data_IF_345477621076
#
_entry.id   IF_345477621076
#
_cell.length_a   1.000
_cell.length_b   1.000
_cell.length_c   1.000
_cell.angle_alpha   90.00
_cell.angle_beta   90.00
_cell.angle_gamma   90.00
#
_symmetry.space_group_name_H-M   'P 1'
#
loop_
_entity.id
_entity.type
_entity.pdbx_description
1 polymer ?
#
# COMPACT_ATOMS: atom_id res chain seq x y z
N UNK A 1 16.86 17.37 -26.13
CA UNK A 1 15.95 16.04 -27.05
C UNK A 1 16.56 16.07 -28.61
N UNK A 2 16.98 15.32 -29.16
CA UNK A 2 17.71 15.43 -30.37
C UNK A 2 17.04 15.10 -32.05
N UNK A 3 15.64 15.67 -31.22
CA UNK A 3 14.56 16.22 -32.72
C UNK A 3 13.89 15.15 -33.41
N UNK A 4 14.32 14.51 -33.37
CA UNK A 4 13.86 12.76 -34.50
C UNK A 4 12.55 12.48 -34.12
N UNK A 5 12.12 11.95 -34.85
CA UNK A 5 10.68 11.01 -34.79
C UNK A 5 10.92 10.19 -34.04
N UNK A 6 9.47 9.57 -32.80
CA UNK A 6 9.56 8.80 -32.33
C UNK A 6 9.72 7.20 -33.29
N UNK A 7 10.58 6.60 -32.28
CA UNK A 7 10.61 4.79 -32.72
C UNK A 7 9.37 3.95 -32.60
N UNK A 8 8.15 4.58 -31.68
CA UNK A 8 7.03 3.77 -31.71
C UNK A 8 5.95 5.19 -31.94
N UNK A 9 4.80 4.61 -32.31
CA UNK A 9 3.62 5.56 -32.69
C UNK A 9 2.94 5.34 -31.22
N UNK A 10 3.13 4.77 -30.36
CA UNK A 10 1.95 4.61 -28.91
C UNK A 10 3.19 4.79 -28.15
N UNK A 11 3.00 5.42 -26.75
CA UNK A 11 3.47 5.61 -25.63
C UNK A 11 3.46 4.15 -25.14
N UNK A 12 4.32 3.87 -24.17
CA UNK A 12 4.34 2.30 -23.17
C UNK A 12 4.48 2.85 -22.34
N UNK A 13 3.63 2.32 -21.16
CA UNK A 13 3.35 3.24 -19.75
C UNK A 13 4.38 2.00 -18.58
N UNK A 14 5.30 2.42 -18.01
CA UNK A 14 6.16 1.57 -17.41
C UNK A 14 4.89 0.88 -16.14
N UNK A 15 3.65 1.84 -15.87
CA UNK A 15 3.20 1.29 -14.59
C UNK A 15 1.37 0.73 -15.64
N UNK A 16 0.94 -0.21 -15.67
CA UNK A 16 -0.07 -0.76 -16.10
C UNK A 16 -1.22 -1.49 -15.41
N UNK A 17 -1.91 -1.32 -14.49
CA UNK A 17 -2.47 -2.25 -13.23
C UNK A 17 -3.35 -3.33 -14.21
N UNK A 18 -2.91 -4.43 -13.80
CA UNK A 18 -4.28 -5.54 -13.87
C UNK A 18 -5.52 -5.03 -13.69
N UNK A 19 -6.56 -4.95 -14.67
CA UNK A 19 -7.45 -4.52 -13.80
C UNK A 19 -8.26 -5.69 -13.61
N UNK A 20 -9.44 -6.03 -12.28
CA UNK A 20 -10.53 -7.42 -12.28
C UNK A 20 -11.62 -7.11 -13.45
N UNK A 21 -12.10 -8.56 -13.65
CA UNK A 21 -13.15 -8.29 -14.58
C UNK A 21 -14.29 -7.67 -13.86
N UNK A 22 -14.73 -6.78 -14.57
CA UNK A 22 -16.43 -5.95 -14.40
C UNK A 22 -17.25 -6.99 -13.78
N UNK A 23 -17.23 -7.66 -14.04
CA UNK A 23 -18.67 -8.78 -13.67
C UNK A 23 -18.46 -9.17 -12.02
N UNK A 24 -17.29 -9.16 -11.65
CA UNK A 24 -16.47 -9.30 -9.93
C UNK A 24 -16.10 -8.05 -9.11
N UNK A 25 -16.34 -7.27 -9.79
CA UNK A 25 -16.35 -5.61 -9.47
C UNK A 25 -17.73 -5.20 -8.77
N UNK A 26 -18.50 -5.90 -9.99
CA UNK A 26 -20.24 -5.49 -9.73
C UNK A 26 -20.58 -6.15 -8.46
N UNK A 27 -20.50 -7.60 -8.61
CA UNK A 27 -20.92 -8.45 -7.82
C UNK A 27 -20.22 -7.56 -6.18
N UNK A 28 -19.08 -7.18 -6.17
CA UNK A 28 -19.04 -6.45 -4.62
C UNK A 28 -19.58 -5.19 -4.55
N UNK A 29 -19.69 -4.45 -5.46
CA UNK A 29 -20.44 -3.16 -5.42
C UNK A 29 -22.46 -3.26 -4.86
N UNK A 30 -22.51 -4.43 -5.93
CA UNK A 30 -24.24 -4.80 -5.23
C UNK A 30 -24.30 -5.24 -4.05
N UNK A 31 -23.43 -6.02 -3.26
CA UNK A 31 -23.31 -6.47 -1.71
C UNK A 31 -23.56 -4.95 -1.27
N UNK A 32 -22.27 -4.02 -1.40
CA UNK A 32 -22.31 -2.58 -0.58
C UNK A 32 -23.04 -2.11 -0.74
N UNK A 33 -23.67 -1.91 -1.57
CA UNK A 33 -25.17 -1.16 -1.93
C UNK A 33 -26.11 -1.51 -1.29
N UNK A 34 -26.26 -2.74 -0.15
CA UNK A 34 -27.19 -3.40 0.33
C UNK A 34 -27.40 -2.85 1.62
N UNK A 35 -25.69 -3.28 2.04
CA UNK A 35 -25.38 -2.93 3.85
C UNK A 35 -25.02 -1.75 3.88
N UNK A 36 -24.90 -0.51 2.97
CA UNK A 36 -24.11 0.76 2.79
C UNK A 36 -23.23 0.86 3.74
N UNK A 37 -22.07 -0.26 4.46
CA UNK A 37 -20.73 0.24 5.03
C UNK A 37 -19.79 0.18 4.04
N UNK A 38 -19.38 1.05 4.18
CA UNK A 38 -18.24 0.80 2.93
C UNK A 38 -17.02 1.77 3.42
N UNK A 39 -16.79 1.46 4.69
CA UNK A 39 -15.53 1.54 5.76
C UNK A 39 -15.61 1.14 6.60
N UNK A 40 -14.20 1.31 7.48
CA UNK A 40 -13.96 1.46 9.05
C UNK A 40 -14.35 -0.48 9.43
N UNK A 41 -13.75 -1.31 9.58
CA UNK A 41 -13.57 -2.14 9.52
C UNK A 41 -14.95 -3.08 8.65
N UNK A 42 -15.33 -2.75 7.67
CA UNK A 42 -16.42 -3.46 6.84
C UNK A 42 -15.89 -4.96 6.12
N UNK A 43 -17.12 -5.20 5.71
CA UNK A 43 -17.14 -6.84 4.95
C UNK A 43 -15.80 -6.72 4.10
N UNK A 44 -15.09 -6.23 3.53
CA UNK A 44 -14.27 -6.65 2.63
C UNK A 44 -13.06 -6.39 3.79
N UNK A 45 -13.09 -5.70 4.02
CA UNK A 45 -11.89 -5.40 5.10
C UNK A 45 -11.51 -6.70 5.23
N UNK A 46 -12.22 -7.24 6.49
CA UNK A 46 -12.18 -8.19 7.46
C UNK A 46 -12.23 -9.75 6.01
N UNK A 47 -12.86 -9.43 4.98
CA UNK A 47 -12.22 -10.89 4.52
C UNK A 47 -10.93 -11.07 3.85
N UNK A 48 -10.12 -9.54 3.47
CA UNK A 48 -8.92 -9.30 3.05
C UNK A 48 -8.07 -9.52 4.21
N UNK A 49 -8.19 -9.24 5.26
CA UNK A 49 -7.27 -9.31 6.47
C UNK A 49 -7.13 -10.68 6.32
N UNK A 50 -7.84 -11.20 6.71
CA UNK A 50 -8.05 -12.92 6.90
C UNK A 50 -7.52 -13.71 5.89
N UNK A 51 -7.68 -12.95 4.50
CA UNK A 51 -6.76 -14.00 3.63
C UNK A 51 -5.08 -14.16 3.27
N UNK A 52 -5.20 -12.68 3.36
CA UNK A 52 -3.85 -11.96 3.58
C UNK A 52 -2.99 -12.51 4.59
N UNK A 53 -3.67 -12.70 5.82
CA UNK A 53 -3.11 -13.40 7.30
C UNK A 53 -2.94 -14.62 6.83
N UNK A 54 -3.41 -15.44 5.95
CA UNK A 54 -3.38 -16.89 5.82
C UNK A 54 -2.48 -16.85 4.44
N UNK A 55 -2.34 -16.21 3.77
CA UNK A 55 -1.37 -16.11 2.68
C UNK A 55 -0.30 -15.86 2.96
N UNK A 56 0.18 -15.02 4.15
CA UNK A 56 1.56 -14.81 4.43
C UNK A 56 1.74 -15.58 5.49
N UNK A 57 1.13 -16.67 6.18
CA UNK A 57 1.09 -17.21 6.98
C UNK A 57 1.58 -16.69 8.47
N UNK A 58 0.95 -15.21 8.92
CA UNK A 58 0.81 -14.91 10.33
C UNK A 58 -0.31 -15.16 10.72
N UNK A 59 -0.52 -14.93 12.03
CA UNK A 59 -1.73 -14.72 12.83
C UNK A 59 -2.42 -13.83 12.41
N UNK A 60 -2.20 -12.38 12.70
CA UNK A 60 -2.27 -10.94 12.35
C UNK A 60 -2.25 -10.43 10.94
N UNK A 61 -3.05 -9.97 10.39
CA UNK A 61 -2.83 -8.76 9.33
C UNK A 61 -3.60 -7.61 9.58
N UNK A 62 -3.47 -6.25 9.25
CA UNK A 62 -4.37 -4.72 9.92
C UNK A 62 -4.09 -4.30 8.32
N UNK A 63 -5.24 -4.00 7.84
CA UNK A 63 -5.52 -3.25 6.26
C UNK A 63 -5.02 -1.39 6.61
N UNK A 64 -4.32 -0.55 5.97
CA UNK A 64 -4.38 0.66 6.16
C UNK A 64 -4.79 1.18 4.71
N UNK A 65 -5.22 2.48 4.81
CA UNK A 65 -5.48 3.06 3.40
C UNK A 65 -3.82 3.13 2.25
N UNK A 66 -2.52 2.58 2.61
CA UNK A 66 -1.71 2.87 2.23
C UNK A 66 -0.39 2.72 2.49
N UNK A 67 0.75 2.18 2.36
CA UNK A 67 2.13 1.62 2.67
C UNK A 67 2.86 2.94 3.73
N UNK A 68 3.02 3.72 3.29
CA UNK A 68 3.24 4.57 3.94
C UNK A 68 2.64 5.20 5.45
N UNK A 69 1.12 5.02 5.40
CA UNK A 69 0.69 4.98 7.09
C UNK A 69 0.78 3.69 7.46
N UNK A 70 0.79 2.29 6.99
CA UNK A 70 1.52 1.52 7.49
C UNK A 70 2.41 1.19 8.35
N UNK A 71 3.22 1.80 7.40
CA UNK A 71 4.68 2.18 8.46
C UNK A 71 4.71 3.44 9.48
N UNK A 72 3.88 4.23 9.56
CA UNK A 72 3.90 4.98 9.89
C UNK A 72 2.86 4.68 11.51
N UNK A 73 2.00 3.86 11.33
CA UNK A 73 1.52 3.09 12.75
C UNK A 73 2.12 1.83 12.76
N UNK A 74 2.95 1.15 12.09
CA UNK A 74 3.73 0.28 13.13
C UNK A 74 5.06 0.42 13.78
N UNK A 75 5.79 1.95 12.77
CA UNK A 75 6.89 2.40 14.32
C UNK A 75 6.32 2.99 15.26
N UNK A 76 5.22 4.11 15.09
CA UNK A 76 4.46 3.94 16.19
C UNK A 76 4.14 2.84 17.17
N UNK A 77 3.84 2.17 17.02
CA UNK A 77 2.79 1.07 17.75
C UNK A 77 4.16 0.03 18.58
N UNK A 78 5.60 0.21 17.44
CA UNK A 78 6.87 -0.52 18.22
C UNK A 78 7.49 0.29 19.02
N UNK A 79 7.20 1.33 19.22
CA UNK A 79 7.44 2.55 20.66
C UNK A 79 8.83 2.55 20.07
N UNK A 80 9.46 2.89 19.02
CA UNK A 80 10.78 2.97 18.43
C UNK A 80 11.05 3.83 18.75
N UNK A 81 12.76 4.40 19.10
CA UNK A 81 13.30 5.79 19.84
C UNK A 81 15.01 5.47 19.33
N UNK A 82 15.71 6.60 19.25
CA UNK A 82 16.84 6.37 18.88
C UNK A 82 17.12 7.09 17.67
N UNK A 83 18.14 6.24 16.65
CA UNK A 83 18.46 6.54 15.40
C UNK A 83 18.29 5.01 14.90
N UNK A 84 17.43 5.14 13.61
CA UNK A 84 17.30 4.07 12.55
C UNK A 84 18.12 3.70 11.44
N UNK A 85 18.74 2.63 11.18
CA UNK A 85 19.21 2.41 10.05
C UNK A 85 17.90 1.97 8.86
N UNK A 86 18.48 2.56 7.97
CA UNK A 86 17.70 2.68 6.44
C UNK A 86 18.00 2.04 5.32
N UNK A 87 17.95 1.40 4.61
CA UNK A 87 19.02 1.52 2.97
C UNK A 87 19.03 2.51 2.05
N UNK A 88 20.13 3.24 1.63
CA UNK A 88 19.63 3.90 1.17
C UNK A 88 19.14 4.00 -0.32
N UNK A 89 18.79 3.07 -0.63
CA UNK A 89 18.45 2.25 -2.06
C UNK A 89 17.36 1.74 -1.74
N UNK A 90 15.72 2.69 -1.32
CA UNK A 90 14.74 2.50 -1.66
C UNK A 90 13.85 3.34 -1.69
N UNK A 91 12.33 3.14 -1.68
CA UNK A 91 11.43 4.36 -1.87
C UNK A 91 11.16 5.19 -0.57
N UNK A 92 11.02 6.55 -1.31
CA UNK A 92 11.46 7.45 0.08
C UNK A 92 10.18 7.40 1.55
N UNK A 93 9.07 6.89 1.19
CA UNK A 93 8.37 6.92 2.18
C UNK A 93 8.80 6.20 3.44
N UNK A 94 9.69 5.15 2.97
CA UNK A 94 10.55 4.56 4.46
C UNK A 94 11.18 5.10 5.39
N UNK A 95 11.75 6.88 4.97
CA UNK A 95 12.74 7.64 5.84
C UNK A 95 11.37 8.30 5.98
N UNK A 96 10.20 8.88 5.18
CA UNK A 96 9.38 9.76 5.76
C UNK A 96 8.11 9.47 6.67
N UNK A 97 8.16 7.68 7.00
CA UNK A 97 7.22 7.75 7.60
C UNK A 97 8.21 7.82 8.71
N UNK A 98 9.48 7.38 9.32
CA UNK A 98 10.32 7.53 10.50
C UNK A 98 10.29 9.05 10.77
N UNK A 99 10.85 10.03 10.05
CA UNK A 99 10.62 11.35 10.06
C UNK A 99 9.67 12.32 10.20
N UNK A 100 8.13 11.67 9.95
CA UNK A 100 6.82 11.95 10.86
C UNK A 100 6.77 11.90 11.88
N UNK A 101 6.99 10.50 12.36
CA UNK A 101 7.05 10.49 13.83
C UNK A 101 8.26 10.56 14.65
N UNK A 102 8.99 11.53 14.31
CA UNK A 102 10.28 12.57 15.23
C UNK A 102 11.08 11.72 15.10
N UNK A 103 11.39 10.70 14.20
CA UNK A 103 13.16 9.41 14.62
C UNK A 103 14.00 9.93 12.98
N UNK A 104 15.15 10.32 14.03
CA UNK A 104 16.28 10.19 12.95
C UNK A 104 16.65 9.14 12.53
N UNK A 105 17.49 8.87 11.09
CA UNK A 105 17.73 7.99 10.19
C UNK A 105 18.98 8.34 9.81
N UNK A 106 19.76 6.96 9.60
CA UNK A 106 21.14 6.89 8.76
C UNK A 106 21.12 6.03 7.92
N UNK A 107 21.93 5.59 6.95
CA UNK A 107 21.65 4.97 6.14
C UNK A 107 23.02 4.33 6.15
N UNK A 108 22.29 2.82 5.56
CA UNK A 108 23.39 1.97 4.56
C UNK A 108 23.36 1.66 3.80
#
# INVERSE_FOLDING_TARGET
MMGGDPAFNKPYHLVKPLFPLLSDLNKGLKNLSKTRFLSNQGLYVKILEKELAKFFGVEYCALFCNGTIAEMCLFKCLDISGRVLVPSFTFPSTIQALHWIGIDTEFI
#
